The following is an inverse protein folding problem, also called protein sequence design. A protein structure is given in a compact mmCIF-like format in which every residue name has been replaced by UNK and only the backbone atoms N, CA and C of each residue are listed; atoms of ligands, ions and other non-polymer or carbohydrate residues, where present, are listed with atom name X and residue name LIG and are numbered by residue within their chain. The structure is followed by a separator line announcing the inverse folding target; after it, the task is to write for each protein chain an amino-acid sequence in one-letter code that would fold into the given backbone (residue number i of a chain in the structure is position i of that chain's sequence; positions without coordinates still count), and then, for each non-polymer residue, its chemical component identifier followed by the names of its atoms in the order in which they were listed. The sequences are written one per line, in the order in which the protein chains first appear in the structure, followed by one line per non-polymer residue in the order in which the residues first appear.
data_IF_096777245162
#
_entry.id   IF_096777245162
#
_cell.length_a   1.000
_cell.length_b   1.000
_cell.length_c   1.000
_cell.angle_alpha   90.00
_cell.angle_beta   90.00
_cell.angle_gamma   90.00
#
_symmetry.space_group_name_H-M   'P 1'
#
loop_
_entity.id
_entity.type
_entity.pdbx_description
1 polymer ?
#
# COMPACT_ATOMS: atom_id res chain seq x y z
N UNK A 1 -16.37 61.30 -0.18
CA UNK A 1 -17.37 60.03 0.28
C UNK A 1 -16.94 59.30 -0.74
N UNK A 2 -15.95 58.39 -0.75
CA UNK A 2 -15.87 56.62 -0.50
C UNK A 2 -16.60 55.65 -1.15
N UNK A 3 -16.07 55.44 -2.20
CA UNK A 3 -14.77 54.03 -1.63
C UNK A 3 -15.79 53.02 -0.94
N UNK A 4 -16.88 52.83 -0.86
CA UNK A 4 -17.92 51.71 -0.30
C UNK A 4 -17.89 51.08 -1.46
N UNK A 5 -17.67 49.83 -1.91
CA UNK A 5 -19.00 48.84 -2.05
C UNK A 5 -17.68 48.04 -3.69
N UNK A 6 -16.12 48.06 -2.68
CA UNK A 6 -15.70 46.31 -3.41
C UNK A 6 -16.34 45.28 -2.75
N UNK A 7 -16.58 44.37 -3.33
CA UNK A 7 -16.31 42.88 -2.85
C UNK A 7 -18.33 42.67 -2.72
N UNK A 8 -18.77 41.42 -4.04
CA UNK A 8 -20.08 40.10 -4.08
C UNK A 8 -20.38 40.86 -5.27
N UNK A 9 -20.57 40.12 -5.98
CA UNK A 9 -20.54 38.31 -6.10
C UNK A 9 -19.28 37.36 -6.82
N UNK A 10 -18.58 37.15 -6.21
CA UNK A 10 -17.49 36.05 -6.89
C UNK A 10 -18.46 35.27 -6.59
N UNK A 11 -19.83 34.74 -7.63
CA UNK A 11 -20.69 33.90 -7.51
C UNK A 11 -19.71 32.05 -7.27
N UNK A 12 -19.57 31.40 -5.99
CA UNK A 12 -18.87 30.61 -6.00
C UNK A 12 -19.28 28.97 -7.25
N UNK A 13 -18.21 29.20 -7.72
CA UNK A 13 -18.00 27.78 -8.81
C UNK A 13 -18.41 26.81 -8.03
N UNK A 14 -19.79 25.98 -7.91
CA UNK A 14 -20.09 25.00 -7.35
C UNK A 14 -19.47 23.75 -7.98
N UNK A 15 -18.87 23.90 -9.08
CA UNK A 15 -18.09 23.24 -9.85
C UNK A 15 -16.72 22.26 -9.40
N UNK A 16 -16.19 22.68 -8.52
CA UNK A 16 -14.72 21.97 -7.95
C UNK A 16 -15.46 21.30 -7.06
N UNK A 17 -16.74 21.00 -6.15
CA UNK A 17 -16.51 19.81 -5.36
C UNK A 17 -16.93 18.35 -5.79
N UNK A 18 -18.05 18.65 -6.95
CA UNK A 18 -18.84 17.89 -7.73
C UNK A 18 -17.70 17.50 -8.82
N UNK A 19 -16.78 17.58 -9.22
CA UNK A 19 -15.42 17.26 -9.60
C UNK A 19 -14.31 16.32 -8.86
N UNK A 20 -14.28 16.71 -7.83
CA UNK A 20 -13.10 16.22 -6.71
C UNK A 20 -13.46 14.16 -6.34
N UNK A 21 -15.03 14.55 -6.23
CA UNK A 21 -15.79 13.06 -5.68
C UNK A 21 -15.70 12.11 -6.87
N UNK A 22 -15.87 12.58 -8.33
CA UNK A 22 -15.72 11.62 -9.35
C UNK A 22 -14.55 10.53 -9.69
N UNK A 23 -12.99 12.15 -9.33
CA UNK A 23 -12.02 11.60 -9.39
C UNK A 23 -12.17 10.53 -8.36
N UNK A 24 -12.16 10.91 -7.01
CA UNK A 24 -11.88 9.85 -5.90
C UNK A 24 -12.37 8.40 -6.31
N UNK A 25 -13.31 8.48 -6.77
CA UNK A 25 -14.27 7.10 -7.08
C UNK A 25 -13.43 6.22 -8.00
N UNK A 26 -12.70 6.65 -9.21
CA UNK A 26 -11.70 6.57 -10.22
C UNK A 26 -10.51 5.92 -9.21
N UNK A 27 -9.51 6.31 -8.53
CA UNK A 27 -8.80 5.95 -7.72
C UNK A 27 -8.85 4.81 -6.49
N UNK A 28 -10.08 4.38 -6.28
CA UNK A 28 -10.46 3.49 -5.75
C UNK A 28 -10.47 2.29 -6.27
N UNK A 29 -10.90 2.18 -7.20
CA UNK A 29 -10.99 1.17 -8.51
C UNK A 29 -9.72 0.78 -8.81
N UNK A 30 -8.52 1.42 -8.96
CA UNK A 30 -7.09 0.65 -9.13
C UNK A 30 -6.55 -0.11 -8.35
N UNK A 31 -6.42 -1.60 -9.27
CA UNK A 31 -6.02 -2.81 -8.69
C UNK A 31 -4.36 -2.28 -8.39
N UNK A 32 -4.28 -3.05 -6.76
CA UNK A 32 -3.03 -2.80 -6.42
C UNK A 32 -2.72 -4.10 -5.92
N UNK A 33 -1.39 -4.54 -6.70
CA UNK A 33 -0.24 -5.92 -5.89
C UNK A 33 -0.20 -6.09 -5.09
N UNK A 34 -1.00 -6.46 -3.78
CA UNK A 34 -0.54 -7.31 -2.01
C UNK A 34 -0.04 -8.14 -2.06
N UNK A 35 1.49 -8.17 -1.37
CA UNK A 35 2.53 -9.13 -1.24
C UNK A 35 2.44 -9.38 0.62
N UNK A 36 2.11 -10.88 0.88
CA UNK A 36 2.44 -11.22 2.21
C UNK A 36 3.37 -11.70 2.06
N UNK A 37 4.13 -11.27 2.97
CA UNK A 37 6.24 -11.59 2.84
C UNK A 37 6.43 -12.24 4.85
N UNK A 38 6.17 -13.32 4.44
CA UNK A 38 6.42 -14.61 5.84
C UNK A 38 8.20 -14.06 6.20
N UNK A 39 8.77 -13.88 5.73
CA UNK A 39 9.95 -13.85 6.26
C UNK A 39 10.98 -13.48 4.63
N UNK A 40 12.63 -12.98 4.90
CA UNK A 40 13.64 -12.88 4.21
C UNK A 40 14.73 -13.20 4.74
N UNK A 41 15.01 -13.99 3.97
CA UNK A 41 17.04 -14.13 4.08
C UNK A 41 17.60 -13.84 2.95
N UNK A 42 19.37 -13.49 3.75
CA UNK A 42 20.28 -13.02 2.96
C UNK A 42 21.17 -14.43 2.65
N UNK A 43 21.69 -14.70 1.59
CA UNK A 43 22.77 -15.21 1.66
C UNK A 43 23.68 -15.72 -0.04
N UNK A 44 24.79 -15.73 0.44
CA UNK A 44 25.75 -15.87 -0.75
C UNK A 44 25.13 -16.41 -2.26
N UNK A 45 25.24 -16.01 -3.24
CA UNK A 45 25.05 -16.50 -4.81
C UNK A 45 25.68 -18.08 -4.79
N UNK A 46 26.61 -18.63 -4.76
CA UNK A 46 27.24 -20.11 -4.43
C UNK A 46 26.40 -20.79 -4.03
N UNK A 47 25.67 -19.99 -2.38
CA UNK A 47 24.41 -21.19 -1.75
C UNK A 47 23.19 -20.92 -2.53
N UNK A 48 23.11 -19.66 -3.24
CA UNK A 48 21.39 -19.95 -3.80
C UNK A 48 22.09 -21.48 -5.00
N UNK A 49 22.70 -21.24 -5.55
CA UNK A 49 23.33 -22.32 -6.96
C UNK A 49 23.22 -23.43 -6.63
N UNK A 50 23.31 -24.10 -4.74
CA UNK A 50 23.46 -25.03 -4.62
C UNK A 50 22.12 -25.91 -3.87
N UNK A 51 21.15 -24.56 -4.47
CA UNK A 51 19.59 -25.21 -3.45
C UNK A 51 19.12 -26.25 -4.88
N UNK A 52 18.93 -27.64 -4.41
CA UNK A 52 18.12 -28.37 -5.33
C UNK A 52 16.72 -28.86 -4.85
N UNK A 53 15.94 -29.45 -5.43
CA UNK A 53 14.87 -29.59 -5.09
C UNK A 53 14.45 -31.12 -3.37
N UNK A 54 14.05 -29.97 -2.41
CA UNK A 54 14.28 -30.37 -0.84
C UNK A 54 15.09 -29.72 -0.24
N UNK A 55 15.59 -28.91 -0.71
CA UNK A 55 16.60 -28.03 0.24
C UNK A 55 15.58 -26.79 0.88
N UNK A 56 15.91 -26.85 2.49
CA UNK A 56 15.17 -25.95 3.00
C UNK A 56 16.07 -24.92 3.53
N UNK A 57 15.26 -23.88 3.53
CA UNK A 57 15.85 -22.53 4.41
C UNK A 57 15.34 -21.74 4.56
N UNK A 58 16.44 -21.56 6.09
CA UNK A 58 15.89 -20.81 6.99
C UNK A 58 15.52 -19.17 6.93
N UNK A 59 13.99 -18.88 7.18
CA UNK A 59 13.43 -16.85 7.25
C UNK A 59 14.29 -16.90 8.30
N UNK A 60 14.58 -15.37 8.24
CA UNK A 60 14.41 -14.05 9.41
C UNK A 60 13.82 -14.52 10.41
N UNK A 61 12.62 -15.01 10.80
CA UNK A 61 11.42 -14.59 11.39
C UNK A 61 11.01 -15.32 12.12
N UNK A 62 11.03 -15.23 13.76
CA UNK A 62 10.47 -16.17 14.70
C UNK A 62 9.10 -16.71 14.43
N UNK A 63 8.64 -17.56 14.76
CA UNK A 63 7.07 -18.62 15.27
C UNK A 63 6.27 -17.43 16.04
N UNK A 64 5.25 -17.36 15.29
CA UNK A 64 4.49 -15.97 16.24
C UNK A 64 4.58 -14.93 16.23
N UNK A 65 5.53 -14.31 15.10
CA UNK A 65 5.86 -13.10 14.90
C UNK A 65 4.59 -13.02 13.84
N UNK A 66 3.94 -11.29 13.44
CA UNK A 66 3.45 -11.07 13.13
C UNK A 66 3.81 -11.06 11.30
N UNK A 67 3.27 -11.20 10.22
CA UNK A 67 3.52 -11.00 9.21
C UNK A 67 3.62 -9.93 8.19
N UNK A 68 4.24 -9.07 7.04
CA UNK A 68 4.44 -7.93 6.46
C UNK A 68 3.63 -8.09 5.57
N UNK A 69 2.45 -7.11 5.26
CA UNK A 69 1.74 -6.70 4.21
C UNK A 69 2.93 -5.65 3.39
N UNK A 70 2.51 -5.79 2.17
CA UNK A 70 3.83 -5.26 0.90
C UNK A 70 2.76 -4.87 -0.02
N UNK A 71 2.52 -3.48 0.00
CA UNK A 71 2.06 -2.68 -2.09
C UNK A 71 2.79 -2.33 -2.64
N UNK A 72 3.02 -2.70 -3.47
CA UNK A 72 4.44 -1.88 -4.48
C UNK A 72 5.56 -1.99 -3.83
N UNK A 73 5.81 -2.87 -3.22
CA UNK A 73 7.15 -2.97 -2.25
C UNK A 73 6.88 -2.04 -1.51
N UNK A 74 5.81 -1.13 -0.95
CA UNK A 74 6.18 -0.65 0.51
C UNK A 74 5.28 -1.38 1.07
N UNK A 75 6.23 -1.46 2.61
CA UNK A 75 5.40 -2.23 3.77
C UNK A 75 4.63 -1.37 4.18
N UNK A 76 2.87 -1.91 4.63
CA UNK A 76 1.80 -0.65 4.81
C UNK A 76 1.26 -1.30 6.13
N UNK A 77 1.67 -2.96 6.04
CA UNK A 77 0.96 -3.04 7.38
C UNK A 77 1.67 -4.56 7.95
N UNK A 78 1.33 -4.67 9.09
CA UNK A 78 1.42 -6.16 9.79
C UNK A 78 0.34 -7.25 9.64
N UNK A 79 0.04 -8.38 9.70
CA UNK A 79 -1.19 -9.35 9.63
C UNK A 79 -0.59 -10.60 10.57
N UNK A 80 -1.59 -11.45 10.95
CA UNK A 80 -1.29 -12.61 11.71
C UNK A 80 -1.78 -13.20 10.55
N UNK A 81 -1.23 -14.85 10.49
CA UNK A 81 -2.02 -15.60 9.58
C UNK A 81 -2.48 -16.59 10.76
N UNK A 82 -4.03 -16.42 10.09
CA UNK A 82 -5.22 -17.73 10.46
C UNK A 82 -5.73 -18.56 9.00
N UNK A 83 -5.91 -19.84 9.78
CA UNK A 83 -6.19 -20.76 8.80
C UNK A 83 -8.03 -20.62 8.97
N UNK A 84 -8.50 -19.92 8.13
CA UNK A 84 -10.29 -20.47 8.41
C UNK A 84 -10.49 -21.89 7.71
N UNK A 85 -11.33 -22.61 8.18
CA UNK A 85 -12.00 -23.69 7.91
C UNK A 85 -13.49 -23.57 7.13
#
# INVERSE_FOLDING_TARGET
EELRGVLREEEGRPDAALRSGANSSIIMTIPVDVQIILGSTEMPVSELMALQKGSTVALNRRIGEPVDVVVNGRRIARGEITVLE
#
